data_IF_009983662005
#
_entry.id   IF_009983662005
#
_cell.length_a   1.000
_cell.length_b   1.000
_cell.length_c   1.000
_cell.angle_alpha   90.00
_cell.angle_beta   90.00
_cell.angle_gamma   90.00
#
_symmetry.space_group_name_H-M   'P 1'
#
loop_
_entity.id
_entity.type
_entity.pdbx_description
1 polymer ?
#
# COMPACT_ATOMS: atom_id res chain seq x y z
N UNK A 1 1.86 -27.86 -17.91
CA UNK A 1 2.30 -27.00 -18.94
C UNK A 1 3.79 -26.27 -17.70
N UNK A 2 4.49 -25.88 -18.88
CA UNK A 2 5.72 -25.95 -18.41
C UNK A 2 6.10 -23.85 -18.40
N UNK A 3 7.04 -23.74 -17.36
CA UNK A 3 7.59 -22.33 -17.13
C UNK A 3 8.95 -22.66 -16.80
N UNK A 4 9.21 -21.01 -16.56
CA UNK A 4 10.85 -21.12 -16.59
C UNK A 4 10.70 -19.76 -15.54
N UNK A 5 11.65 -20.20 -14.31
CA UNK A 5 11.41 -19.41 -12.91
C UNK A 5 12.66 -18.48 -13.23
N UNK A 6 12.96 -17.31 -13.54
CA UNK A 6 13.95 -16.33 -13.26
C UNK A 6 14.37 -15.84 -11.74
N UNK A 7 15.57 -16.21 -10.99
CA UNK A 7 16.14 -15.63 -9.68
C UNK A 7 16.20 -14.00 -9.27
N UNK A 8 16.23 -13.72 -10.49
CA UNK A 8 17.02 -12.32 -10.83
C UNK A 8 15.40 -11.45 -11.11
N UNK A 9 14.95 -11.66 -11.40
CA UNK A 9 13.26 -11.31 -11.80
C UNK A 9 12.50 -11.37 -10.61
N UNK A 10 12.79 -12.67 -9.98
CA UNK A 10 11.64 -13.16 -9.02
C UNK A 10 10.11 -14.17 -9.96
N UNK A 11 10.18 -14.13 -10.95
CA UNK A 11 9.20 -14.06 -11.82
C UNK A 11 9.38 -15.59 -12.81
N UNK A 12 8.16 -16.04 -13.41
CA UNK A 12 7.63 -17.02 -13.86
C UNK A 12 7.61 -16.88 -15.42
N UNK A 13 8.23 -17.35 -16.27
CA UNK A 13 7.86 -16.99 -18.14
C UNK A 13 7.37 -18.63 -19.03
N UNK A 14 5.95 -18.31 -19.33
CA UNK A 14 5.54 -19.67 -19.88
C UNK A 14 6.08 -20.01 -21.17
N UNK A 15 6.22 -21.02 -20.95
CA UNK A 15 7.95 -21.62 -22.27
C UNK A 15 6.30 -21.06 -23.92
N UNK A 16 5.12 -21.58 -23.75
CA UNK A 16 4.15 -21.28 -24.65
C UNK A 16 4.29 -19.21 -25.62
N UNK A 17 5.07 -18.75 -24.14
CA UNK A 17 5.39 -17.33 -24.60
C UNK A 17 7.31 -17.29 -25.03
N UNK A 18 7.57 -17.89 -24.86
CA UNK A 18 9.37 -18.26 -25.30
C UNK A 18 9.72 -17.49 -26.00
N UNK A 19 9.19 -17.72 -27.52
CA UNK A 19 9.41 -16.91 -28.79
C UNK A 19 9.15 -15.37 -29.16
N UNK A 20 8.13 -15.00 -28.32
CA UNK A 20 7.31 -13.37 -27.88
C UNK A 20 8.92 -12.66 -27.12
N UNK A 21 8.99 -13.62 -25.92
CA UNK A 21 9.85 -13.02 -24.88
C UNK A 21 11.20 -12.83 -25.73
N UNK A 22 12.01 -13.80 -26.55
CA UNK A 22 12.96 -13.58 -27.36
C UNK A 22 12.88 -12.38 -28.56
N UNK A 23 11.97 -12.30 -29.22
CA UNK A 23 11.56 -11.47 -29.99
C UNK A 23 11.52 -9.53 -29.39
N UNK A 24 11.16 -9.77 -27.61
CA UNK A 24 11.46 -8.33 -27.02
C UNK A 24 12.90 -7.93 -26.45
N UNK A 25 13.61 -9.43 -26.35
CA UNK A 25 14.89 -9.25 -25.85
C UNK A 25 14.60 -9.43 -23.89
N UNK A 26 13.16 -10.07 -23.52
CA UNK A 26 13.02 -10.28 -22.43
C UNK A 26 12.92 -11.32 -21.65
N UNK A 27 13.57 -12.52 -22.44
CA UNK A 27 13.72 -13.84 -22.08
C UNK A 27 14.48 -13.91 -20.90
N UNK A 28 14.57 -14.55 -19.93
CA UNK A 28 15.94 -14.88 -18.67
C UNK A 28 16.70 -15.24 -18.89
N UNK A 29 18.04 -15.23 -18.66
CA UNK A 29 18.99 -15.83 -19.44
C UNK A 29 19.26 -17.00 -18.53
N UNK A 30 18.91 -16.79 -16.92
CA UNK A 30 18.63 -17.43 -15.70
C UNK A 30 17.45 -17.84 -15.13
N UNK A 31 17.04 -18.29 -16.33
CA UNK A 31 15.56 -19.20 -15.92
C UNK A 31 15.97 -20.50 -16.02
N UNK A 32 15.29 -20.86 -14.70
CA UNK A 32 15.11 -22.79 -14.21
C UNK A 32 13.96 -22.72 -15.01
N UNK A 33 14.04 -23.90 -15.41
CA UNK A 33 12.88 -24.86 -15.70
C UNK A 33 11.75 -25.46 -14.98
N UNK A 34 10.48 -25.02 -14.65
CA UNK A 34 9.63 -25.49 -13.42
C UNK A 34 8.66 -26.21 -14.17
N UNK A 35 8.00 -27.10 -13.68
CA UNK A 35 6.52 -27.23 -13.65
C UNK A 35 5.30 -26.32 -13.62
N UNK A 36 4.36 -26.73 -13.70
CA UNK A 36 3.02 -26.38 -13.67
C UNK A 36 2.51 -26.21 -11.93
N UNK A 37 3.31 -27.32 -10.94
CA UNK A 37 3.02 -27.17 -9.97
C UNK A 37 3.63 -26.14 -8.82
N UNK A 38 4.87 -26.10 -9.53
CA UNK A 38 5.99 -25.28 -8.86
C UNK A 38 4.86 -23.56 -9.07
N UNK A 39 4.82 -23.18 -10.45
CA UNK A 39 4.18 -22.15 -11.04
C UNK A 39 2.55 -21.79 -9.69
N UNK A 40 1.91 -22.94 -9.96
CA UNK A 40 0.52 -22.69 -8.95
C UNK A 40 1.01 -22.49 -7.84
N UNK A 41 1.84 -22.86 -7.26
CA UNK A 41 2.20 -22.80 -5.53
C UNK A 41 2.57 -21.12 -5.11
N UNK A 42 3.39 -20.45 -5.97
CA UNK A 42 4.21 -19.44 -5.65
C UNK A 42 3.64 -18.82 -6.48
N UNK A 43 3.01 -18.77 -7.47
CA UNK A 43 2.25 -17.66 -8.41
C UNK A 43 1.11 -17.62 -8.50
N UNK A 44 0.59 -18.97 -8.71
CA UNK A 44 -1.27 -19.41 -9.01
C UNK A 44 -1.97 -19.02 -7.37
N UNK A 45 -1.26 -19.71 -6.26
CA UNK A 45 -2.25 -19.73 -4.96
C UNK A 45 -1.95 -18.38 -4.36
N UNK A 46 -2.91 -18.21 -3.59
CA UNK A 46 -2.35 -17.44 -2.16
C UNK A 46 -1.01 -17.29 -1.64
N UNK A 47 -0.05 -16.37 -0.81
CA UNK A 47 0.80 -16.57 -0.29
C UNK A 47 0.59 -16.97 0.75
N UNK A 48 1.25 -18.21 1.79
CA UNK A 48 0.66 -18.34 3.21
C UNK A 48 1.51 -17.07 4.13
N UNK A 49 0.19 -16.95 4.90
CA UNK A 49 0.52 -15.53 6.22
C UNK A 49 1.48 -15.58 6.62
N UNK A 50 1.87 -14.18 5.90
CA UNK A 50 3.18 -13.26 6.83
C UNK A 50 4.32 -13.38 5.28
N UNK A 51 3.84 -14.10 4.25
CA UNK A 51 5.19 -14.74 3.51
C UNK A 51 5.05 -14.07 2.20
N UNK A 52 6.10 -14.27 1.17
CA UNK A 52 6.27 -13.34 -0.13
C UNK A 52 7.34 -14.39 -1.23
N UNK A 53 7.19 -14.42 -2.02
CA UNK A 53 7.71 -15.36 -3.18
C UNK A 53 9.41 -14.56 -2.99
N UNK A 54 10.09 -15.25 -3.01
CA UNK A 54 11.59 -14.77 -2.89
C UNK A 54 12.26 -15.80 -3.90
N UNK A 55 13.34 -15.37 -4.37
CA UNK A 55 14.74 -16.19 -5.22
C UNK A 55 14.88 -17.07 -4.12
N UNK A 56 15.22 -18.62 -4.24
CA UNK A 56 15.88 -18.70 -2.96
C UNK A 56 17.08 -19.21 -3.65
N UNK A 57 17.80 -19.90 -2.57
CA UNK A 57 19.86 -19.95 -2.81
C UNK A 57 20.37 -20.83 -3.68
N UNK A 58 19.29 -21.77 -4.19
CA UNK A 58 19.06 -22.64 -5.00
C UNK A 58 18.57 -22.20 -6.90
N UNK A 59 18.29 -20.62 -6.65
CA UNK A 59 17.26 -20.37 -7.72
C UNK A 59 16.29 -20.50 -8.13
N UNK A 60 15.33 -21.26 -7.40
CA UNK A 60 14.28 -21.71 -7.32
C UNK A 60 13.33 -20.37 -6.46
N UNK A 61 11.80 -20.49 -6.84
CA UNK A 61 11.40 -19.55 -5.92
C UNK A 61 11.31 -20.10 -4.46
N UNK A 62 11.26 -19.72 -3.37
CA UNK A 62 10.65 -20.02 -2.04
C UNK A 62 10.13 -18.78 -1.36
N UNK A 63 9.44 -19.40 -0.53
CA UNK A 63 8.70 -18.21 0.38
C UNK A 63 9.56 -17.74 1.75
N UNK A 64 9.74 -16.46 1.59
CA UNK A 64 10.72 -15.41 2.19
C UNK A 64 9.78 -14.85 3.19
N UNK A 65 10.30 -14.52 4.11
CA UNK A 65 8.85 -13.81 5.22
C UNK A 65 9.13 -12.07 4.47
N UNK A 66 7.97 -11.45 4.87
CA UNK A 66 7.63 -10.21 4.72
C UNK A 66 8.40 -9.07 5.63
N UNK A 67 9.52 -8.61 4.57
CA UNK A 67 10.16 -7.75 5.61
C UNK A 67 9.06 -6.83 6.44
N UNK A 68 9.45 -6.48 7.86
CA UNK A 68 8.81 -5.74 8.71
C UNK A 68 9.06 -4.30 8.10
N UNK A 69 8.22 -3.11 7.83
CA UNK A 69 8.66 -1.52 7.87
C UNK A 69 9.52 -1.25 8.85
N UNK A 70 10.32 -0.70 8.00
CA UNK A 70 10.97 0.25 8.95
C UNK A 70 10.79 1.02 10.09
N UNK A 71 11.32 1.51 10.62
CA UNK A 71 11.03 2.81 11.76
C UNK A 71 10.17 3.88 10.42
N UNK A 72 11.71 4.31 9.67
CA UNK A 72 11.46 5.19 8.78
C UNK A 72 10.20 5.58 7.90
N UNK A 73 9.86 3.83 7.57
CA UNK A 73 8.89 3.69 6.22
C UNK A 73 7.57 3.71 7.32
N UNK A 74 7.39 3.55 8.75
CA UNK A 74 6.32 3.65 9.67
C UNK A 74 6.25 5.03 9.68
N UNK A 75 7.10 5.92 10.06
CA UNK A 75 6.54 7.36 10.10
C UNK A 75 6.08 7.81 8.93
N UNK A 76 6.67 7.91 7.47
CA UNK A 76 6.21 7.95 5.96
C UNK A 76 5.10 7.33 5.85
N UNK A 77 4.28 6.41 6.54
CA UNK A 77 2.89 6.30 6.24
C UNK A 77 2.21 7.11 7.34
N UNK A 78 2.42 7.01 8.37
CA UNK A 78 1.82 8.15 9.32
C UNK A 78 1.74 9.43 9.18
N UNK A 79 2.79 10.05 8.26
CA UNK A 79 2.52 11.42 8.04
C UNK A 79 1.94 11.48 6.50
N UNK A 80 1.91 10.55 5.41
CA UNK A 80 0.84 10.15 4.95
C UNK A 80 -0.68 10.34 5.01
N UNK A 81 -0.82 9.28 5.83
CA UNK A 81 -2.11 9.43 6.28
C UNK A 81 -2.45 10.64 7.29
N UNK A 82 -1.78 11.20 8.00
CA UNK A 82 -2.08 12.53 8.30
C UNK A 82 -2.25 13.16 7.33
N UNK A 83 -1.77 13.76 6.39
CA UNK A 83 -1.84 14.92 4.71
C UNK A 83 -3.30 14.65 4.48
N UNK A 84 -3.71 12.71 4.46
CA UNK A 84 -4.56 12.61 3.98
C UNK A 84 -6.25 13.15 4.23
N UNK A 85 -6.06 12.95 6.00
CA UNK A 85 -7.46 13.19 6.88
C UNK A 85 -7.10 14.74 7.37
N UNK A 86 -6.01 15.61 7.13
CA UNK A 86 -5.99 17.03 7.12
C UNK A 86 -6.79 17.81 5.47
N UNK A 87 -6.10 16.99 4.06
CA UNK A 87 -7.01 17.51 3.21
C UNK A 87 -8.19 17.04 3.54
N UNK A 88 -8.86 15.96 3.89
CA UNK A 88 -10.18 15.90 4.05
C UNK A 88 -11.38 16.78 5.21
N UNK A 89 -10.67 17.29 5.99
CA UNK A 89 -10.70 17.97 7.12
C UNK A 89 -10.78 19.45 5.61
N UNK A 90 -10.19 20.07 5.20
CA UNK A 90 -10.03 21.16 4.79
C UNK A 90 -10.86 21.19 4.00
N UNK A 91 -11.25 20.03 3.14
CA UNK A 91 -12.24 20.46 1.99
C UNK A 91 -13.95 20.70 3.15
N UNK A 92 -14.16 19.67 3.81
CA UNK A 92 -15.36 19.96 4.76
C UNK A 92 -15.19 21.14 5.46
N UNK A 93 -14.25 22.15 6.42
CA UNK A 93 -14.29 23.33 6.68
C UNK A 93 -14.98 24.17 5.66
N UNK A 94 -13.78 24.16 4.19
CA UNK A 94 -14.21 24.88 3.54
C UNK A 94 -15.66 24.82 2.74
N UNK A 95 -16.59 23.74 2.82
CA UNK A 95 -17.37 23.86 2.36
C UNK A 95 -18.53 24.48 3.69
N UNK A 96 -18.52 24.31 4.81
CA UNK A 96 -18.90 24.93 5.90
C UNK A 96 -19.11 25.87 6.49
N UNK A 97 -17.74 26.77 6.15
CA UNK A 97 -17.24 27.96 6.38
C UNK A 97 -18.08 28.95 5.07
N UNK A 98 -18.31 28.12 3.94
CA UNK A 98 -19.04 28.74 2.69
C UNK A 98 -20.49 28.95 2.87
N UNK A 99 -20.99 28.05 4.01
CA UNK A 99 -22.49 28.05 4.02
C UNK A 99 -22.72 29.02 5.46
N UNK A 100 -21.77 29.61 6.21
CA UNK A 100 -21.89 30.33 7.05
C UNK A 100 -21.94 31.83 6.21
N UNK A 101 -21.04 31.50 5.46
CA UNK A 101 -20.54 33.24 4.93
C UNK A 101 -22.07 33.27 3.97
N UNK A 102 -22.66 32.69 3.98
CA UNK A 102 -23.98 32.88 2.76
C UNK A 102 -25.24 33.16 3.50
N UNK A 103 -24.55 32.79 5.26
CA UNK A 103 -25.99 33.13 6.32
C UNK A 103 -27.12 32.73 6.65
N UNK A 104 -26.82 31.10 5.54
CA UNK A 104 -28.02 30.06 5.88
C UNK A 104 -27.40 28.82 6.23
N UNK A 105 -26.31 28.69 7.35
CA UNK A 105 -25.97 27.44 7.84
C UNK A 105 -26.89 27.59 9.22
N UNK A 106 -27.80 25.87 9.55
CA UNK A 106 -28.28 25.57 10.56
C UNK A 106 -26.96 25.51 12.32
N UNK A 107 -27.81 25.61 12.97
CA UNK A 107 -27.09 25.05 14.34
C UNK A 107 -25.73 24.03 14.33
N UNK A 108 -26.15 23.14 13.55
CA UNK A 108 -26.07 21.64 13.32
C UNK A 108 -24.41 22.05 12.53
N UNK A 109 -24.76 22.62 11.26
CA UNK A 109 -23.68 22.97 10.17
C UNK A 109 -22.61 24.20 10.80
N UNK A 110 -22.72 25.03 12.23
CA UNK A 110 -22.07 25.65 12.43
C UNK A 110 -21.32 24.97 13.90
N UNK A 111 -22.03 23.71 14.68
CA UNK A 111 -21.72 23.12 15.14
C UNK A 111 -20.12 22.11 15.01
N UNK A 112 -20.73 21.45 13.61
CA UNK A 112 -20.11 20.64 12.62
C UNK A 112 -18.54 21.41 11.98
N UNK A 113 -18.51 22.81 11.54
CA UNK A 113 -17.14 23.28 11.46
C UNK A 113 -16.55 23.30 12.95
N UNK A 114 -17.09 23.75 13.92
CA UNK A 114 -16.01 23.46 15.07
C UNK A 114 -15.50 22.43 15.05
N UNK A 115 -16.46 21.25 15.46
CA UNK A 115 -15.39 20.31 15.75
C UNK A 115 -14.91 19.81 14.43
N UNK A 116 -14.58 20.05 13.00
CA UNK A 116 -13.50 20.17 11.92
C UNK A 116 -12.82 20.94 11.81
N UNK A 117 -12.85 21.54 12.48
CA UNK A 117 -11.53 22.70 12.45
C UNK A 117 -10.53 22.23 14.14
N UNK A 118 -11.26 21.27 14.92
CA UNK A 118 -10.77 20.92 16.24
C UNK A 118 -10.10 19.55 16.11
N UNK A 119 -10.78 18.89 15.00
CA UNK A 119 -10.13 17.35 14.79
C UNK A 119 -8.57 17.69 13.40
N UNK A 120 -8.97 19.46 12.65
CA UNK A 120 -7.60 19.32 11.97
C UNK A 120 -6.14 20.22 12.78
N UNK A 121 -6.80 20.32 14.07
CA UNK A 121 -6.22 21.01 14.55
C UNK A 121 -5.14 19.90 15.64
N UNK A 122 -5.85 18.73 15.87
CA UNK A 122 -5.73 17.35 16.68
C UNK A 122 -4.37 16.63 16.35
N UNK A 123 -5.04 16.24 14.46
CA UNK A 123 -4.14 15.47 13.37
C UNK A 123 -2.89 16.53 13.49
N UNK A 124 -3.14 17.98 13.11
CA UNK A 124 -1.28 18.95 12.97
C UNK A 124 -0.42 18.72 13.96
N UNK A 125 -1.21 18.30 15.25
CA UNK A 125 -0.17 18.28 16.39
C UNK A 125 0.64 17.00 16.82
N UNK A 126 -0.01 15.66 15.76
CA UNK A 126 0.03 14.21 15.78
C UNK A 126 1.61 14.48 15.59
N UNK A 127 2.79 13.23 16.71
CA UNK A 127 3.97 13.00 16.38
C UNK A 127 4.14 11.27 15.62
N UNK A 128 4.30 11.43 14.40
CA UNK A 128 4.21 10.41 13.43
C UNK A 128 5.30 9.60 13.58
N UNK A 129 6.45 9.96 14.06
CA UNK A 129 7.41 9.27 14.73
C UNK A 129 7.03 7.83 15.82
N UNK A 130 5.76 8.05 16.71
CA UNK A 130 5.31 7.17 17.20
C UNK A 130 4.87 5.64 16.24
N UNK A 131 5.00 5.75 15.06
CA UNK A 131 4.38 5.02 14.07
C UNK A 131 2.63 3.99 14.47
N UNK A 132 3.04 2.62 14.68
CA UNK A 132 2.05 1.99 15.06
C UNK A 132 1.09 2.16 16.60
N UNK A 133 1.76 3.02 17.52
CA UNK A 133 1.77 3.54 18.86
C UNK A 133 0.44 5.16 18.83
N UNK A 134 0.12 5.74 17.00
CA UNK A 134 -0.17 7.01 16.95
C UNK A 134 -1.78 7.19 17.85
N UNK A 135 -2.05 7.58 18.64
CA UNK A 135 -3.28 7.46 19.15
C UNK A 135 -4.36 8.69 18.04
N UNK A 136 -5.07 8.46 16.81
CA UNK A 136 -5.57 9.04 15.60
C UNK A 136 -6.78 9.17 16.47
N UNK A 137 -6.91 10.86 16.28
CA UNK A 137 -8.31 11.43 16.83
C UNK A 137 -9.29 10.94 16.06
N UNK A 138 -10.66 10.90 16.50
CA UNK A 138 -11.83 10.20 15.85
C UNK A 138 -12.68 11.43 14.95
N UNK A 139 -12.95 10.86 13.77
CA UNK A 139 -13.48 11.96 12.64
C UNK A 139 -14.75 12.16 13.37
N UNK A 140 -15.12 13.41 12.89
CA UNK A 140 -16.20 14.02 13.39
C UNK A 140 -17.35 13.59 12.54
N UNK A 141 -18.46 13.89 12.39
CA UNK A 141 -19.75 13.65 10.99
C UNK A 141 -20.13 15.03 10.34
#
# INVERSE_FOLDING_TARGET
MNYYYSAQKNGFYPVSMKQDYLHSDSWPEDGIEVDENVFTEFAGNIPPEGKMRIAGDDGLPAWGNIPQPTKEELKQQAERKKQSLLNNADKQIMRLERIIKRNIATDDEVNRLDNWELYSIELSRLDCSKGPDINWPEKPE
#
